data_IF_757767123308
#
_entry.id   IF_757767123308
#
_cell.length_a   1.000
_cell.length_b   1.000
_cell.length_c   1.000
_cell.angle_alpha   90.00
_cell.angle_beta   90.00
_cell.angle_gamma   90.00
#
_symmetry.space_group_name_H-M   'P 1'
#
loop_
_entity.id
_entity.type
_entity.pdbx_description
1 polymer ?
#
# COMPACT_ATOMS: atom_id res chain seq x y z
N UNK A 1 1.40 -28.45 -27.98
CA UNK A 1 0.95 -28.90 -26.17
C UNK A 1 2.09 -28.21 -25.55
N UNK A 2 1.85 -27.60 -24.99
CA UNK A 2 2.44 -26.89 -23.87
C UNK A 2 3.17 -27.52 -22.71
N UNK A 3 3.98 -27.56 -22.07
CA UNK A 3 4.61 -28.69 -21.36
C UNK A 3 3.85 -28.02 -19.85
N UNK A 4 2.80 -28.64 -19.08
CA UNK A 4 2.32 -28.76 -18.10
C UNK A 4 2.93 -27.47 -17.16
N UNK A 5 2.24 -26.56 -16.34
CA UNK A 5 3.58 -25.74 -15.35
C UNK A 5 3.75 -26.37 -14.44
N UNK A 6 5.17 -26.32 -13.73
CA UNK A 6 5.72 -26.76 -12.35
C UNK A 6 6.02 -25.87 -11.60
N UNK A 7 5.83 -25.66 -10.88
CA UNK A 7 6.66 -24.86 -9.89
C UNK A 7 7.97 -24.89 -9.39
N UNK A 8 8.55 -25.98 -10.35
CA UNK A 8 10.35 -26.14 -9.95
C UNK A 8 10.76 -25.27 -11.11
N UNK A 9 10.02 -24.84 -12.17
CA UNK A 9 10.58 -24.21 -13.35
C UNK A 9 10.17 -22.58 -12.53
N UNK A 10 9.55 -22.19 -11.68
CA UNK A 10 10.19 -20.59 -11.16
C UNK A 10 10.93 -20.61 -10.26
N UNK A 11 11.64 -21.99 -9.49
CA UNK A 11 12.22 -21.70 -8.05
C UNK A 11 13.50 -20.69 -8.70
N UNK A 12 13.86 -20.26 -9.61
CA UNK A 12 15.28 -19.60 -9.89
C UNK A 12 14.53 -18.03 -9.42
N UNK A 13 13.77 -17.91 -9.40
CA UNK A 13 13.26 -16.51 -9.39
C UNK A 13 13.00 -15.89 -7.86
N UNK A 14 13.00 -17.46 -6.79
CA UNK A 14 12.86 -17.18 -5.42
C UNK A 14 14.15 -17.95 -4.45
N UNK A 15 15.01 -18.45 -5.23
CA UNK A 15 16.47 -19.16 -4.72
C UNK A 15 17.10 -18.02 -4.22
N UNK A 16 16.85 -16.68 -4.20
CA UNK A 16 18.15 -15.99 -3.12
C UNK A 16 17.11 -15.55 -2.11
N UNK A 17 16.34 -15.43 -1.62
CA UNK A 17 15.16 -15.78 -0.63
C UNK A 17 14.43 -16.53 0.05
N UNK A 18 13.98 -18.02 -0.75
CA UNK A 18 13.54 -19.19 0.05
C UNK A 18 14.08 -20.24 -0.87
N UNK A 19 15.00 -20.77 0.35
CA UNK A 19 15.14 -22.30 0.46
C UNK A 19 14.62 -23.33 -0.61
N UNK A 20 15.64 -24.63 -1.33
CA UNK A 20 14.62 -24.71 -2.32
C UNK A 20 13.67 -25.87 -1.38
N UNK A 21 14.12 -26.53 -0.18
CA UNK A 21 13.45 -27.55 0.87
C UNK A 21 11.78 -26.67 0.91
N UNK A 22 12.04 -25.60 1.18
CA UNK A 22 11.00 -24.77 1.97
C UNK A 22 10.31 -24.30 0.30
N UNK A 23 10.61 -24.23 -1.12
CA UNK A 23 9.77 -23.74 -1.87
C UNK A 23 9.09 -24.96 -2.55
N UNK A 24 9.64 -26.35 -2.27
CA UNK A 24 9.19 -27.49 -2.48
C UNK A 24 7.55 -27.88 -1.83
N UNK A 25 7.52 -27.41 -0.62
CA UNK A 25 6.41 -27.55 0.27
C UNK A 25 5.29 -26.78 -0.15
N UNK A 26 5.51 -25.80 -0.96
CA UNK A 26 4.51 -24.87 -1.79
C UNK A 26 4.03 -25.28 -3.45
N UNK A 27 4.76 -26.41 -3.60
CA UNK A 27 4.37 -26.63 -4.88
C UNK A 27 3.61 -27.07 -5.64
N UNK A 28 2.22 -27.97 -4.50
CA UNK A 28 1.22 -28.36 -5.20
C UNK A 28 0.07 -27.25 -4.94
N UNK A 29 0.35 -26.39 -3.91
CA UNK A 29 -0.39 -25.11 -3.97
C UNK A 29 -0.45 -24.40 -5.05
N UNK A 30 1.04 -23.93 -5.61
CA UNK A 30 1.22 -22.91 -6.75
C UNK A 30 0.95 -23.47 -8.06
N UNK A 31 0.89 -24.69 -8.23
CA UNK A 31 0.32 -25.28 -9.59
C UNK A 31 -1.23 -25.54 -9.56
N UNK A 32 -1.79 -25.53 -8.16
CA UNK A 32 -3.12 -25.53 -8.16
C UNK A 32 -3.96 -24.25 -8.46
N UNK A 33 -2.71 -23.11 -8.14
CA UNK A 33 -3.28 -21.72 -8.05
C UNK A 33 -2.86 -21.35 -9.38
N UNK A 34 -1.99 -21.65 -10.36
CA UNK A 34 -1.63 -21.13 -11.64
C UNK A 34 -2.90 -22.30 -12.30
N UNK A 35 -2.70 -22.94 -12.39
CA UNK A 35 -4.29 -23.93 -13.02
C UNK A 35 -5.65 -23.18 -13.26
N UNK A 36 -6.17 -22.87 -11.69
CA UNK A 36 -7.36 -22.12 -11.31
C UNK A 36 -7.06 -20.82 -12.12
N UNK A 37 -6.12 -20.24 -12.11
CA UNK A 37 -5.85 -18.77 -12.80
C UNK A 37 -6.38 -18.94 -14.11
N UNK A 38 -6.14 -19.89 -15.18
CA UNK A 38 -6.14 -20.03 -16.39
C UNK A 38 -8.02 -20.53 -16.96
N UNK A 39 -8.17 -21.43 -15.90
CA UNK A 39 -9.49 -21.94 -15.47
C UNK A 39 -10.53 -21.00 -15.35
N UNK A 40 -10.75 -19.66 -14.66
CA UNK A 40 -11.01 -19.16 -14.50
C UNK A 40 -11.14 -17.81 -14.78
N UNK A 41 -10.34 -17.46 -15.71
CA UNK A 41 -9.93 -16.15 -16.22
C UNK A 41 -9.50 -15.22 -15.43
N UNK A 42 -8.67 -15.49 -14.17
CA UNK A 42 -8.25 -14.74 -13.01
C UNK A 42 -6.36 -14.34 -13.62
N UNK A 43 -6.63 -12.75 -12.67
CA UNK A 43 -5.41 -12.05 -12.60
C UNK A 43 -5.09 -12.19 -10.91
N UNK A 44 -3.72 -12.10 -10.41
CA UNK A 44 -3.46 -12.11 -9.39
C UNK A 44 -2.38 -10.56 -9.13
N UNK A 45 -3.10 -10.09 -8.14
CA UNK A 45 -2.32 -8.80 -7.97
C UNK A 45 -2.10 -8.68 -6.13
N UNK A 46 -0.89 -8.84 -6.22
CA UNK A 46 0.21 -8.91 -4.83
C UNK A 46 0.59 -7.70 -4.47
N UNK A 47 0.33 -6.78 -3.30
CA UNK A 47 0.97 -5.84 -2.54
C UNK A 47 2.61 -6.45 -2.40
N UNK A 48 3.53 -5.52 -2.52
CA UNK A 48 4.54 -5.43 -2.26
C UNK A 48 4.91 -5.88 -0.73
N UNK A 49 4.26 -5.78 0.24
CA UNK A 49 4.22 -6.67 1.68
C UNK A 49 4.08 -7.95 1.56
N UNK A 50 3.88 -8.58 0.77
CA UNK A 50 3.43 -10.14 0.64
C UNK A 50 4.55 -10.86 0.52
N UNK A 51 4.74 -12.17 0.88
CA UNK A 51 5.86 -13.23 1.64
C UNK A 51 6.55 -13.52 -0.15
N UNK A 52 7.54 -13.98 -0.33
CA UNK A 52 8.47 -14.19 -1.11
C UNK A 52 7.29 -15.26 -1.84
N UNK A 53 7.01 -16.46 -1.44
CA UNK A 53 6.36 -17.67 -2.35
C UNK A 53 5.02 -16.46 -2.89
N UNK A 54 4.29 -15.71 -2.66
CA UNK A 54 2.82 -14.83 -3.09
C UNK A 54 3.70 -14.38 -4.02
N UNK A 55 4.21 -13.15 -3.44
CA UNK A 55 5.35 -12.09 -4.31
C UNK A 55 6.18 -12.92 -6.03
N UNK A 56 7.03 -13.66 -5.85
CA UNK A 56 7.59 -14.16 -6.79
C UNK A 56 6.68 -15.65 -7.53
N UNK A 57 6.14 -15.86 -6.79
CA UNK A 57 5.66 -17.55 -7.54
C UNK A 57 4.00 -17.78 -7.58
N UNK A 58 3.07 -16.94 -7.14
CA UNK A 58 1.86 -16.86 -8.06
C UNK A 58 1.23 -15.84 -8.43
N UNK A 59 1.92 -14.47 -7.96
CA UNK A 59 1.51 -13.27 -8.61
C UNK A 59 1.86 -12.69 -9.80
N UNK A 60 0.89 -11.95 -10.69
CA UNK A 60 0.86 -11.79 -12.01
C UNK A 60 1.44 -9.68 -11.91
N UNK A 61 0.68 -9.12 -11.06
CA UNK A 61 1.54 -7.93 -10.68
C UNK A 61 1.58 -7.73 -9.70
N UNK A 62 2.88 -6.80 -9.06
CA UNK A 62 3.02 -6.81 -7.67
C UNK A 62 3.10 -4.95 -7.62
N UNK A 63 2.80 -4.61 -6.61
CA UNK A 63 3.12 -3.28 -6.39
C UNK A 63 2.09 -2.36 -5.11
N UNK A 64 2.34 -0.98 -4.99
CA UNK A 64 1.84 -0.46 -4.09
C UNK A 64 0.37 -0.25 -4.33
N UNK A 65 -0.29 0.16 -3.39
CA UNK A 65 -1.93 0.04 -3.26
C UNK A 65 -1.87 1.08 -4.78
N UNK A 66 -1.39 2.23 -4.94
CA UNK A 66 -1.84 3.15 -6.50
C UNK A 66 -1.58 2.47 -7.58
N UNK A 67 -0.42 1.51 -7.61
CA UNK A 67 0.30 1.04 -8.76
C UNK A 67 -0.95 -0.29 -9.31
N UNK A 68 -1.49 -1.05 -7.98
CA UNK A 68 -2.53 -2.10 -7.70
C UNK A 68 -3.76 -1.71 -8.42
N UNK A 69 -4.46 -0.51 -7.90
CA UNK A 69 -5.35 -0.33 -8.01
C UNK A 69 -5.81 0.58 -9.58
N UNK A 70 -4.33 1.31 -10.38
CA UNK A 70 -4.31 1.22 -12.05
C UNK A 70 -4.15 0.11 -12.76
N UNK A 71 -3.37 -0.71 -12.56
CA UNK A 71 -3.02 -2.24 -12.89
C UNK A 71 -5.04 -3.07 -12.94
N UNK A 72 -5.56 -2.80 -11.86
CA UNK A 72 -6.82 -3.40 -11.83
C UNK A 72 -7.53 -3.06 -13.09
N UNK A 73 -7.66 -1.77 -13.18
CA UNK A 73 -8.62 -1.27 -14.33
C UNK A 73 -8.00 -1.57 -15.73
N UNK A 74 -6.84 -2.09 -15.81
CA UNK A 74 -6.13 -2.41 -17.14
C UNK A 74 -6.40 -3.87 -17.56
N UNK A 75 -6.36 -4.84 -16.68
CA UNK A 75 -5.87 -6.31 -16.98
C UNK A 75 -7.43 -6.42 -17.80
N UNK A 76 -7.04 -7.33 -18.42
CA UNK A 76 -8.00 -8.50 -19.13
C UNK A 76 -8.71 -9.83 -18.87
N UNK A 77 -9.06 -9.67 -17.29
CA UNK A 77 -9.62 -10.72 -16.36
C UNK A 77 -10.82 -10.85 -15.87
N UNK A 78 -11.35 -11.97 -15.80
CA UNK A 78 -12.70 -11.64 -15.17
C UNK A 78 -13.20 -11.48 -13.95
N UNK A 79 -12.32 -12.27 -13.13
CA UNK A 79 -11.58 -12.66 -11.90
C UNK A 79 -10.50 -11.71 -11.38
N UNK A 80 -10.17 -10.57 -10.57
CA UNK A 80 -9.11 -10.49 -9.84
C UNK A 80 -9.20 -10.76 -8.65
N UNK A 81 -7.90 -11.51 -8.15
CA UNK A 81 -7.57 -12.03 -6.34
C UNK A 81 -6.67 -10.94 -5.89
N UNK A 82 -7.24 -10.73 -5.00
CA UNK A 82 -6.26 -9.06 -4.44
C UNK A 82 -5.38 -9.84 -2.99
N UNK A 83 -4.36 -10.34 -3.32
CA UNK A 83 -3.30 -10.49 -1.93
C UNK A 83 -2.73 -9.37 -1.22
N UNK A 84 -3.66 -9.12 -0.63
CA UNK A 84 -3.59 -7.73 0.24
C UNK A 84 -4.23 -7.57 1.31
N UNK A 85 -4.68 -6.53 1.56
CA UNK A 85 -5.47 -5.69 2.78
C UNK A 85 -6.69 -5.95 2.15
N UNK A 86 -8.17 -6.28 3.30
CA UNK A 86 -9.84 -5.75 2.74
C UNK A 86 -10.06 -5.00 1.27
N UNK A 87 -9.40 -3.62 2.87
CA UNK A 87 -9.78 -2.12 1.72
C UNK A 87 -8.93 -2.05 0.45
N UNK A 88 -7.93 -2.75 0.39
CA UNK A 88 -7.21 -2.77 -1.13
C UNK A 88 -8.29 -3.68 -2.44
N UNK A 89 -8.67 -4.67 -1.96
CA UNK A 89 -9.63 -5.86 -2.71
C UNK A 89 -11.25 -4.62 -2.83
N UNK A 90 -11.85 -3.95 -1.94
CA UNK A 90 -12.41 -3.05 -2.01
C UNK A 90 -12.45 -2.22 -3.10
N UNK A 91 -10.74 -1.07 -3.01
CA UNK A 91 -10.54 -0.36 -3.66
C UNK A 91 -10.54 -0.65 -5.37
N UNK A 92 -10.07 -2.20 -5.46
CA UNK A 92 -10.54 -2.99 -6.77
C UNK A 92 -11.68 -3.02 -7.52
N UNK A 93 -12.67 -3.12 -6.62
CA UNK A 93 -14.24 -3.61 -6.69
C UNK A 93 -14.76 -2.37 -7.38
N UNK A 94 -14.70 -1.05 -6.22
CA UNK A 94 -14.65 0.12 -6.80
C UNK A 94 -14.02 0.62 -8.00
N UNK A 95 -12.80 0.16 -8.57
CA UNK A 95 -13.02 0.29 -10.60
C UNK A 95 -13.28 -0.73 -11.13
N UNK A 96 -13.43 -1.68 -10.71
CA UNK A 96 -14.14 -3.03 -11.87
C UNK A 96 -15.87 -3.22 -11.24
N UNK A 97 -16.54 -2.75 -10.87
CA UNK A 97 -17.68 -2.91 -10.88
C UNK A 97 -18.16 -4.31 -11.56
N UNK A 98 -17.98 -4.89 -12.76
CA UNK A 98 -18.63 -5.58 -13.35
C UNK A 98 -17.43 -6.68 -13.38
N UNK A 99 -16.17 -6.52 -12.62
CA UNK A 99 -15.18 -8.17 -12.29
C UNK A 99 -15.83 -8.50 -10.97
N UNK A 100 -15.39 -9.93 -11.01
CA UNK A 100 -15.44 -10.36 -9.89
C UNK A 100 -14.06 -10.33 -9.00
N UNK A 101 -14.28 -9.79 -7.72
CA UNK A 101 -12.82 -9.23 -6.93
C UNK A 101 -12.55 -9.98 -6.39
N UNK A 102 -11.99 -11.07 -5.68
CA UNK A 102 -11.90 -11.74 -4.50
C UNK A 102 -10.60 -11.43 -3.81
N UNK A 103 -10.40 -11.40 -2.18
CA UNK A 103 -9.52 -11.22 -1.30
C UNK A 103 -9.71 -12.85 -0.59
N UNK A 104 -8.38 -13.31 -0.65
CA UNK A 104 -8.05 -14.34 0.22
C UNK A 104 -8.52 -15.11 1.47
N UNK A 105 -8.25 -13.79 2.39
CA UNK A 105 -8.63 -13.76 3.98
C UNK A 105 -9.52 -12.62 4.38
N UNK A 106 -10.92 -12.52 4.41
CA UNK A 106 -11.79 -11.22 4.64
C UNK A 106 -11.34 -11.01 6.00
N UNK A 107 -10.46 -11.34 6.75
CA UNK A 107 -10.05 -11.19 7.90
C UNK A 107 -8.81 -10.34 7.72
N UNK A 108 -8.06 -10.14 7.12
CA UNK A 108 -6.71 -9.67 6.30
C UNK A 108 -7.08 -8.08 6.85
N UNK A 109 -7.06 -7.34 7.66
CA UNK A 109 -7.62 -6.15 8.25
C UNK A 109 -6.23 -5.33 7.92
N UNK A 110 -7.05 -4.22 8.03
CA UNK A 110 -6.03 -2.61 8.57
C UNK A 110 -6.37 -2.02 9.59
N UNK A 111 -5.65 -1.87 11.11
CA UNK A 111 -6.07 -1.43 12.10
C UNK A 111 -6.37 -0.02 11.74
N UNK A 112 -5.66 1.06 11.08
CA UNK A 112 -5.31 2.17 10.38
C UNK A 112 -6.64 2.50 9.68
N UNK A 113 -6.98 1.48 8.91
CA UNK A 113 -8.35 1.05 7.62
C UNK A 113 -9.67 1.59 8.44
N UNK A 114 -9.60 0.73 9.89
CA UNK A 114 -10.54 0.65 10.71
C UNK A 114 -10.59 1.95 11.78
N UNK A 115 -9.65 2.57 12.19
CA UNK A 115 -9.64 3.67 13.13
C UNK A 115 -10.67 4.81 13.24
N UNK A 116 -11.25 5.21 11.65
CA UNK A 116 -12.63 5.81 11.07
C UNK A 116 -13.67 5.13 10.20
N UNK A 117 -14.98 5.73 11.32
CA UNK A 117 -16.29 5.45 10.34
C UNK A 117 -17.09 6.97 9.55
N UNK A 118 -18.22 6.31 8.69
CA UNK A 118 -18.72 8.14 7.90
C UNK A 118 -19.23 8.48 8.91
N UNK A 119 -19.76 8.10 10.41
CA UNK A 119 -19.99 9.13 10.67
C UNK A 119 -19.38 9.78 11.54
N UNK A 120 -17.71 9.48 11.71
CA UNK A 120 -16.90 10.34 12.67
C UNK A 120 -16.67 11.61 11.51
N UNK A 121 -16.39 11.18 10.11
CA UNK A 121 -16.41 12.09 8.82
C UNK A 121 -17.42 13.24 8.98
N UNK A 122 -19.11 12.67 9.25
CA UNK A 122 -19.91 13.48 9.18
C UNK A 122 -19.68 14.57 10.73
N UNK A 123 -19.43 14.06 11.98
CA UNK A 123 -19.19 14.77 13.08
C UNK A 123 -17.48 16.03 12.41
N UNK A 124 -16.40 15.67 11.44
CA UNK A 124 -15.40 16.65 11.66
C UNK A 124 -16.33 17.60 9.95
N UNK A 125 -16.87 17.03 9.28
CA UNK A 125 -17.70 18.07 8.93
C UNK A 125 -18.32 19.21 9.18
N UNK A 126 -19.09 18.63 10.66
CA UNK A 126 -19.91 19.74 10.94
C UNK A 126 -18.77 20.89 11.61
N UNK A 127 -17.32 20.35 12.41
CA UNK A 127 -17.32 20.96 13.05
C UNK A 127 -16.07 21.75 11.79
N UNK A 128 -16.17 21.78 10.93
CA UNK A 128 -15.36 22.59 9.83
C UNK A 128 -16.12 22.97 8.96
N UNK A 129 -17.05 23.43 8.56
CA UNK A 129 -17.87 23.42 7.59
C UNK A 129 -17.33 23.74 6.00
N UNK A 130 -17.42 23.49 5.73
CA UNK A 130 -16.90 23.84 3.82
C UNK A 130 -15.43 22.87 3.26
N UNK A 131 -15.02 22.80 4.23
CA UNK A 131 -13.63 22.24 4.20
C UNK A 131 -13.88 20.52 3.13
N UNK A 132 -13.09 20.12 2.30
CA UNK A 132 -13.45 18.85 1.48
C UNK A 132 -12.58 17.76 2.28
N UNK A 133 -13.17 17.04 2.18
CA UNK A 133 -12.27 15.82 2.61
C UNK A 133 -11.48 15.03 1.67
N UNK A 134 -10.04 14.84 2.34
CA UNK A 134 -8.88 14.37 1.69
C UNK A 134 -9.11 12.48 2.56
N UNK A 135 -9.34 11.39 1.82
CA UNK A 135 -9.18 9.96 2.36
C UNK A 135 -7.94 9.22 1.51
N UNK A 136 -7.23 9.01 2.35
CA UNK A 136 -5.99 7.97 2.44
C UNK A 136 -6.44 7.12 1.79
N UNK A 137 -6.18 6.07 0.67
CA UNK A 137 -6.83 5.12 0.32
C UNK A 137 -6.83 4.01 1.35
N UNK A 138 -6.13 3.66 2.47
CA UNK A 138 -6.39 3.30 3.31
C UNK A 138 -7.39 3.14 4.49
N UNK A 139 -8.60 2.85 3.99
CA UNK A 139 -9.77 3.27 4.85
C UNK A 139 -10.92 2.50 3.88
N UNK A 140 -12.25 2.02 4.44
CA UNK A 140 -13.46 0.81 3.94
C UNK A 140 -13.62 1.94 2.69
N UNK A 141 -14.50 0.92 2.00
CA UNK A 141 -15.51 1.19 1.12
C UNK A 141 -16.64 2.44 1.84
N UNK A 142 -16.97 2.42 2.52
CA UNK A 142 -18.10 3.06 2.84
C UNK A 142 -17.05 4.63 3.69
N UNK A 143 -16.45 4.45 4.56
CA UNK A 143 -15.40 6.13 3.91
C UNK A 143 -15.09 6.79 3.36
N UNK A 144 -14.48 5.91 1.82
CA UNK A 144 -14.55 6.87 0.84
C UNK A 144 -15.68 7.34 0.06
N UNK A 145 -16.78 6.23 0.76
CA UNK A 145 -18.28 7.12 -0.23
C UNK A 145 -18.44 8.48 0.67
N UNK A 146 -18.00 8.44 1.81
CA UNK A 146 -18.02 10.16 2.68
C UNK A 146 -17.55 11.19 2.69
N UNK A 147 -16.18 10.87 1.64
CA UNK A 147 -15.33 11.64 1.07
C UNK A 147 -15.63 12.08 -0.11
N UNK A 148 -14.84 13.53 -0.23
CA UNK A 148 -14.71 14.29 -1.48
C UNK A 148 -13.87 13.40 -2.59
N UNK A 149 -12.61 12.97 -2.25
CA UNK A 149 -11.23 12.40 -2.65
C UNK A 149 -10.82 12.05 -2.38
N UNK A 150 -10.00 10.74 -2.90
CA UNK A 150 -8.90 9.88 -2.06
C UNK A 150 -7.89 9.93 -2.62
N UNK A 151 -6.48 9.76 -2.34
CA UNK A 151 -5.03 9.81 -1.96
C UNK A 151 -4.73 8.51 -1.75
N UNK A 152 -3.35 8.33 -2.93
CA UNK A 152 -2.56 7.53 -1.47
C UNK A 152 -1.13 8.50 -1.34
N UNK A 153 -0.62 7.52 -0.22
CA UNK A 153 1.14 8.50 0.45
C UNK A 153 1.87 9.11 -1.07
N UNK A 154 1.77 8.17 -2.13
CA UNK A 154 2.55 8.80 -3.45
C UNK A 154 2.09 10.07 -3.79
N UNK A 155 0.88 10.83 -3.97
CA UNK A 155 0.24 11.87 -4.67
C UNK A 155 -0.60 12.52 -3.21
N UNK A 156 -0.52 12.30 -2.01
CA UNK A 156 -1.50 13.03 -0.99
C UNK A 156 -1.15 14.82 -1.54
N UNK A 157 -0.35 15.00 -1.10
CA UNK A 157 0.41 16.63 -1.70
C UNK A 157 -0.37 16.67 -2.67
N UNK A 158 0.07 15.99 -4.29
CA UNK A 158 -0.62 16.73 -5.58
C UNK A 158 -2.36 16.93 -5.36
N UNK A 159 -3.07 15.59 -4.74
CA UNK A 159 -4.20 16.00 -4.47
C UNK A 159 -5.00 17.30 -3.76
N UNK A 160 -3.85 16.96 -2.71
CA UNK A 160 -4.33 18.10 -1.34
C UNK A 160 -4.48 19.30 -2.28
N UNK A 161 -3.32 19.75 -2.90
CA UNK A 161 -3.44 21.00 -3.69
C UNK A 161 -4.30 21.17 -4.82
N UNK A 162 -4.72 19.87 -5.63
CA UNK A 162 -5.29 20.24 -6.35
C UNK A 162 -6.52 20.44 -6.28
N UNK A 163 -7.32 20.71 -5.00
CA UNK A 163 -8.32 21.09 -4.28
C UNK A 163 -8.72 22.74 -4.26
N UNK A 164 -7.54 23.36 -4.96
CA UNK A 164 -7.40 24.97 -5.10
C UNK A 164 -8.14 25.62 -3.65
N UNK A 165 -7.87 25.07 -2.44
CA UNK A 165 -8.52 25.39 -0.94
C UNK A 165 -7.86 25.88 -0.23
N UNK A 166 -8.17 26.62 0.45
CA UNK A 166 -7.27 26.83 1.75
C UNK A 166 -6.81 25.97 3.33
N UNK A 167 -7.83 24.72 3.19
CA UNK A 167 -8.15 24.08 4.34
C UNK A 167 -8.65 22.91 3.76
N UNK A 168 -8.43 21.68 4.50
CA UNK A 168 -9.02 20.32 4.35
C UNK A 168 -9.11 20.03 5.16
N UNK A 169 -9.85 17.92 5.06
CA UNK A 169 -9.49 17.48 6.28
C UNK A 169 -8.73 16.47 5.96
N UNK A 170 -8.03 15.79 6.35
CA UNK A 170 -7.05 14.73 5.94
C UNK A 170 -7.29 13.77 6.75
N UNK A 171 -7.40 12.22 6.23
CA UNK A 171 -8.17 11.11 6.79
C UNK A 171 -7.27 10.15 6.00
N UNK A 172 -7.05 8.84 7.36
CA UNK A 172 -7.42 8.58 8.66
C UNK A 172 -5.74 8.78 9.24
N UNK A 173 -4.72 9.04 8.48
CA UNK A 173 -3.42 8.68 8.93
C UNK A 173 -3.13 10.39 9.66
N UNK A 174 -2.81 10.17 10.70
CA UNK A 174 -2.22 11.88 11.52
C UNK A 174 -0.94 12.40 11.00
N UNK A 175 0.24 10.77 10.99
CA UNK A 175 1.59 11.43 10.54
C UNK A 175 1.36 11.15 8.79
N UNK A 176 0.53 11.06 8.14
CA UNK A 176 0.97 11.33 6.59
C UNK A 176 0.14 12.70 6.80
N UNK A 177 -0.50 12.81 7.13
CA UNK A 177 -1.65 14.36 7.28
C UNK A 177 -0.11 15.67 7.78
N UNK A 178 0.32 15.05 8.80
CA UNK A 178 1.36 16.10 9.24
C UNK A 178 3.01 16.05 8.51
N UNK A 179 3.33 14.93 8.30
CA UNK A 179 4.17 14.98 7.27
C UNK A 179 3.65 15.76 5.72
N UNK A 180 2.80 15.38 5.04
CA UNK A 180 2.39 16.28 3.87
C UNK A 180 1.71 18.08 4.16
N UNK A 181 1.41 18.27 5.40
CA UNK A 181 1.21 19.59 5.88
C UNK A 181 3.00 20.20 5.87
N UNK A 182 4.37 19.63 6.37
CA UNK A 182 4.99 20.13 6.16
C UNK A 182 5.51 20.71 4.10
N UNK A 183 5.18 20.47 3.33
CA UNK A 183 5.06 20.70 2.25
C UNK A 183 4.45 21.22 1.49
N UNK A 184 3.13 21.85 2.01
CA UNK A 184 1.60 22.63 1.06
C UNK A 184 1.52 23.98 2.26
N UNK A 185 1.16 24.76 1.49
CA UNK A 185 0.78 26.00 2.83
C UNK A 185 -1.15 25.78 2.30
N UNK A 186 -1.68 24.47 2.46
CA UNK A 186 -3.05 24.26 2.40
C UNK A 186 -2.96 23.75 4.24
N UNK A 187 -3.97 24.52 5.15
CA UNK A 187 -4.21 23.79 6.05
C UNK A 187 -4.66 22.48 6.00
N UNK A 188 -3.90 21.49 7.35
CA UNK A 188 -4.61 20.10 6.82
C UNK A 188 -5.22 19.78 8.81
N UNK A 189 -6.39 19.77 8.64
CA UNK A 189 -6.93 19.21 10.05
C UNK A 189 -7.05 17.35 9.70
N UNK A 190 -5.81 16.84 10.29
CA UNK A 190 -5.84 15.38 10.63
C UNK A 190 -7.27 14.85 11.55
N UNK A 191 -7.32 13.87 11.29
CA UNK A 191 -7.82 12.46 12.06
C UNK A 191 -6.59 11.78 12.75
N UNK A 192 -6.84 11.63 13.97
CA UNK A 192 -6.27 10.84 14.91
C UNK A 192 -5.33 9.64 14.65
N UNK A 193 -5.75 8.75 13.53
CA UNK A 193 -5.41 7.95 13.12
C UNK A 193 -3.88 7.33 12.63
N UNK A 194 -3.38 6.09 12.85
CA UNK A 194 -2.15 5.67 13.18
C UNK A 194 -2.06 4.04 12.51
N UNK A 195 -0.67 4.32 11.79
CA UNK A 195 -0.34 3.29 11.09
C UNK A 195 0.28 2.03 12.54
N UNK A 196 -0.27 0.99 13.29
CA UNK A 196 0.29 0.59 14.27
C UNK A 196 1.90 -0.09 14.01
N UNK A 197 2.38 -0.45 12.88
CA UNK A 197 3.72 -0.66 12.32
C UNK A 197 4.61 0.77 12.36
N UNK A 198 4.30 1.51 11.31
CA UNK A 198 5.09 2.85 11.14
C UNK A 198 4.97 3.41 12.65
N UNK A 199 4.68 3.90 13.54
CA UNK A 199 4.47 4.46 15.00
C UNK A 199 5.37 3.86 15.88
N UNK A 200 6.16 2.47 15.48
CA UNK A 200 6.98 2.24 16.41
C UNK A 200 7.88 2.26 16.07
N UNK A 201 8.62 2.73 15.01
CA UNK A 201 10.01 3.47 14.65
C UNK A 201 9.75 5.02 15.63
N UNK A 202 11.58 5.48 15.98
CA UNK A 202 11.74 6.51 16.67
C UNK A 202 12.53 7.05 15.98
N UNK A 203 12.91 8.66 16.13
CA UNK A 203 13.91 9.01 15.60
C UNK A 203 15.51 8.40 16.51
N UNK A 204 15.60 7.78 17.37
CA UNK A 204 16.17 7.84 18.34
C UNK A 204 16.72 6.29 17.41
N UNK A 205 16.26 5.37 17.15
CA UNK A 205 16.36 4.11 16.54
C UNK A 205 17.06 4.72 14.92
N UNK A 206 16.81 5.50 14.42
CA UNK A 206 17.26 6.80 12.95
C UNK A 206 18.91 6.94 13.67
N UNK A 207 19.07 7.43 14.50
CA UNK A 207 20.37 8.00 15.10
C UNK A 207 21.51 6.43 15.43
N UNK A 208 20.97 5.58 15.76
CA UNK A 208 21.36 4.67 16.23
C UNK A 208 21.90 3.92 15.28
N UNK A 209 20.61 3.49 14.26
CA UNK A 209 21.16 2.64 12.84
C UNK A 209 22.43 3.73 12.10
N UNK A 210 22.45 4.98 12.40
CA UNK A 210 23.87 5.86 11.62
C UNK A 210 24.65 5.60 12.83
N UNK A 211 24.46 5.67 13.91
CA UNK A 211 25.90 5.37 14.65
C UNK A 211 26.56 3.95 14.43
N UNK A 212 25.57 2.65 14.29
CA UNK A 212 26.29 1.44 14.16
C UNK A 212 26.61 1.57 12.35
N UNK A 213 26.15 2.26 11.54
CA UNK A 213 26.20 1.91 9.75
C UNK A 213 26.84 3.24 9.72
N UNK A 214 28.08 4.14 9.37
CA UNK A 214 28.02 4.95 8.98
C UNK A 214 27.74 4.61 7.60
N UNK A 215 27.54 6.03 7.04
CA UNK A 215 27.24 6.04 5.45
C UNK A 215 25.94 5.36 4.97
N UNK A 216 24.55 4.74 5.77
CA UNK A 216 23.89 3.77 5.91
C UNK A 216 22.64 4.84 5.18
N UNK A 217 22.03 4.60 4.18
CA UNK A 217 21.18 6.14 3.56
C UNK A 217 19.49 5.23 4.27
N UNK A 218 18.98 6.05 5.47
CA UNK A 218 18.16 6.07 5.77
C UNK A 218 16.48 6.14 4.85
N UNK A 219 15.72 5.71 4.30
CA UNK A 219 14.15 5.88 3.98
C UNK A 219 13.13 5.14 4.95
N UNK A 220 12.28 6.22 4.46
CA UNK A 220 10.96 6.05 5.60
C UNK A 220 9.68 6.20 5.05
N UNK A 221 8.52 5.68 4.68
CA UNK A 221 7.07 5.92 4.39
C UNK A 221 6.86 7.31 5.36
N UNK A 222 6.06 7.83 4.52
CA UNK A 222 5.48 9.42 5.20
C UNK A 222 4.09 9.01 6.36
N UNK A 223 3.89 7.68 6.43
CA UNK A 223 3.37 7.23 7.90
C UNK A 223 4.20 6.85 8.80
N UNK A 224 5.18 7.03 8.87
CA UNK A 224 6.03 7.06 9.82
C UNK A 224 5.99 8.77 10.83
N UNK A 225 6.39 8.92 12.27
CA UNK A 225 6.11 9.97 12.68
C UNK A 225 6.76 11.21 11.89
N UNK A 226 6.31 12.12 12.25
CA UNK A 226 7.33 13.34 11.50
C UNK A 226 8.38 13.53 11.74
N UNK A 227 9.62 12.94 13.07
CA UNK A 227 10.13 12.91 13.29
C UNK A 227 11.38 11.77 13.03
N UNK A 228 10.34 11.00 12.53
CA UNK A 228 11.68 9.77 11.99
C UNK A 228 11.66 10.07 10.22
N UNK A 229 10.52 11.05 9.73
CA UNK A 229 11.02 11.24 9.05
C UNK A 229 11.76 12.65 8.47
N UNK A 230 11.97 13.62 9.38
CA UNK A 230 12.75 14.40 9.50
C UNK A 230 14.30 14.18 9.64
N UNK A 231 14.62 12.73 10.04
CA UNK A 231 15.93 12.00 10.32
C UNK A 231 16.21 11.02 8.67
N UNK A 232 15.15 10.73 7.85
CA UNK A 232 15.65 10.31 6.67
C UNK A 232 16.21 10.97 5.41
N UNK A 233 16.86 10.15 4.92
CA UNK A 233 17.32 11.07 3.71
C UNK A 233 16.74 10.72 2.84
N UNK A 234 15.37 9.75 2.50
CA UNK A 234 14.27 9.93 1.88
C UNK A 234 13.11 9.53 2.19
N UNK A 235 11.62 10.54 1.60
CA UNK A 235 10.37 9.91 2.08
C UNK A 235 9.54 9.46 0.99
N UNK A 236 9.05 8.68 1.19
CA UNK A 236 8.16 8.53 -0.16
C UNK A 236 6.77 7.15 0.00
N UNK A 237 6.19 6.65 -0.72
CA UNK A 237 5.27 5.79 -1.06
C UNK A 237 6.30 4.75 -0.98
N UNK A 238 5.80 3.40 -1.01
CA UNK A 238 6.68 1.95 -1.21
C UNK A 238 7.49 1.71 -2.45
N UNK A 239 6.54 2.41 -3.84
CA UNK A 239 7.03 2.53 -4.87
C UNK A 239 8.30 3.38 -5.12
N UNK A 240 8.20 4.24 -4.61
CA UNK A 240 8.75 5.46 -4.40
C UNK A 240 10.16 5.24 -3.79
N UNK A 241 10.15 4.68 -2.21
CA UNK A 241 11.55 3.95 -2.19
C UNK A 241 12.20 2.97 -2.77
N UNK A 242 11.34 1.91 -3.72
CA UNK A 242 11.91 1.32 -4.51
C UNK A 242 12.41 1.96 -5.53
N UNK A 243 12.07 2.79 -5.95
CA UNK A 243 12.50 3.69 -7.23
C UNK A 243 13.60 4.48 -6.77
N UNK A 244 14.08 5.15 -5.78
CA UNK A 244 15.09 5.95 -5.11
C UNK A 244 16.05 5.00 -4.92
N UNK A 245 15.87 3.74 -4.35
CA UNK A 245 17.07 2.56 -4.13
C UNK A 245 17.27 2.48 -5.32
N UNK A 246 16.70 2.08 -6.52
CA UNK A 246 16.98 1.46 -8.00
C UNK A 246 18.06 2.50 -8.76
N UNK A 247 17.63 3.99 -8.25
CA UNK A 247 18.06 4.81 -9.09
C UNK A 247 19.36 5.38 -8.20
N UNK A 248 19.19 5.87 -6.99
CA UNK A 248 20.75 6.11 -6.39
C UNK A 248 21.56 5.00 -5.85
N UNK A 249 21.16 3.67 -5.88
CA UNK A 249 22.15 2.67 -5.46
C UNK A 249 23.09 3.22 -4.60
N UNK A 250 22.39 3.23 -3.46
CA UNK A 250 23.10 3.29 -2.16
C UNK A 250 23.65 2.05 -1.71
N UNK A 251 24.94 2.03 -1.54
CA UNK A 251 26.05 0.71 -0.92
C UNK A 251 25.02 0.23 0.44
N UNK A 252 24.21 0.66 1.26
CA UNK A 252 23.47 0.51 2.40
C UNK A 252 22.51 0.89 2.18
N UNK A 253 21.34 0.36 2.46
CA UNK A 253 20.09 1.23 2.96
C UNK A 253 19.39 0.31 3.94
#
# INVERSE_FOLDING_TARGET
MNAPFSAESLYDRVAHVIPKAEWLSFSDDIEAIHRLKRERNAVILAHNYQTPEIFHGVADIVGDSLALAREATRVDADVIVLAGVHFMAETAKLLNPEKTVLIPDMQAGCSLADSITPEDIALMRQAHPGAPVVTYVNTSAAVKAASDICCTSGNAKKVVESLGVPKVLMLPDEYLARNVARETDVELIAWRGHCEVHELFTAEDVREMRAAWPGVTIIAHPECPPEVVAEADFSGSTAGMSDYVRDAKPGRV
#
